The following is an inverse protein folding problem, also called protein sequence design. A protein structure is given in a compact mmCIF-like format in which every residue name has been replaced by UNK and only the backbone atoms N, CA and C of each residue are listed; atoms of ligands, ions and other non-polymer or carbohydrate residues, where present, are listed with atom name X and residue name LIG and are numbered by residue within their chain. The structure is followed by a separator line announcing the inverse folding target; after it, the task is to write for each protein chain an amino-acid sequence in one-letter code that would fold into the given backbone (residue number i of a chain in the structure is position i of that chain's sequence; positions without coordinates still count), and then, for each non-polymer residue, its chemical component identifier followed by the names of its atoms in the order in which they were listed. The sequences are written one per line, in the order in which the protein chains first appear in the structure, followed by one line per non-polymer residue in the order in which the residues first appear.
data_IF_188035264594
#
_entry.id   IF_188035264594
#
_cell.length_a   1.000
_cell.length_b   1.000
_cell.length_c   1.000
_cell.angle_alpha   90.00
_cell.angle_beta   90.00
_cell.angle_gamma   90.00
#
_symmetry.space_group_name_H-M   'P 1'
#
loop_
_entity.id
_entity.type
_entity.pdbx_description
1 polymer ?
#
# COMPACT_ATOMS: atom_id res chain seq x y z
N UNK A 1 -7.27 -21.12 9.06
CA UNK A 1 -8.02 -19.48 9.49
C UNK A 1 -7.62 -18.96 7.37
N UNK A 2 -8.56 -18.04 6.82
CA UNK A 2 -7.55 -17.05 5.46
C UNK A 2 -6.65 -16.35 5.81
N UNK A 3 -5.83 -16.53 5.81
CA UNK A 3 -4.82 -15.29 5.31
C UNK A 3 -4.99 -13.78 4.63
N UNK A 4 -5.05 -12.89 4.93
CA UNK A 4 -5.27 -11.74 3.77
C UNK A 4 -4.03 -10.39 3.72
N UNK A 5 -3.77 -10.53 2.85
CA UNK A 5 -2.52 -10.25 2.08
C UNK A 5 -2.45 -8.69 1.20
N UNK A 6 -1.66 -8.25 1.94
CA UNK A 6 -1.98 -6.99 1.11
C UNK A 6 -0.63 -6.21 0.75
N UNK A 7 -0.68 -5.78 -0.43
CA UNK A 7 0.72 -5.39 -1.08
C UNK A 7 0.42 -3.91 -1.33
N UNK A 8 1.19 -2.98 -0.68
CA UNK A 8 1.32 -1.72 -0.99
C UNK A 8 2.08 -0.90 -0.28
N UNK A 9 2.20 0.26 -0.20
CA UNK A 9 2.87 1.69 -0.30
C UNK A 9 2.62 1.82 1.36
N UNK A 10 3.33 2.10 2.32
CA UNK A 10 3.38 2.37 3.27
C UNK A 10 4.18 4.03 3.39
N UNK A 11 3.41 4.69 4.50
CA UNK A 11 3.68 6.19 4.15
C UNK A 11 3.44 6.58 5.83
N UNK A 12 4.32 7.85 6.22
CA UNK A 12 3.88 8.35 7.38
C UNK A 12 3.74 9.41 7.03
N UNK A 13 2.32 10.21 8.04
CA UNK A 13 1.66 10.73 7.10
C UNK A 13 1.71 12.11 8.45
N UNK A 14 1.97 13.16 7.96
CA UNK A 14 1.74 14.38 8.87
C UNK A 14 0.72 15.29 8.45
N UNK A 15 -0.51 15.55 9.63
CA UNK A 15 -1.55 15.82 8.93
C UNK A 15 -1.70 17.57 9.38
N UNK A 16 -2.15 18.07 8.68
CA UNK A 16 -2.11 19.84 9.06
C UNK A 16 -3.30 20.20 8.74
N UNK A 17 -3.79 20.91 9.83
CA UNK A 17 -5.04 21.72 9.88
C UNK A 17 -4.99 23.59 10.62
N UNK A 18 -5.54 24.33 9.29
CA UNK A 18 -4.83 25.72 9.84
C UNK A 18 -3.59 26.04 9.49
N UNK A 19 -2.68 25.19 8.97
CA UNK A 19 -1.13 25.11 8.88
C UNK A 19 -0.52 24.84 9.53
N UNK A 20 -1.13 24.00 10.49
CA UNK A 20 -0.51 24.02 11.51
C UNK A 20 -0.54 21.97 11.96
N UNK A 21 0.20 21.65 12.16
CA UNK A 21 0.41 20.06 12.01
C UNK A 21 -0.24 19.68 13.53
N UNK A 22 -1.15 18.74 13.21
CA UNK A 22 -2.31 17.90 14.10
C UNK A 22 -1.63 16.84 14.62
N UNK A 23 -1.78 15.67 13.81
CA UNK A 23 -1.17 14.10 14.13
C UNK A 23 -0.47 13.38 12.87
N UNK A 24 0.32 12.89 13.51
CA UNK A 24 1.63 12.20 13.07
C UNK A 24 1.25 10.56 13.07
N UNK A 25 0.99 9.78 11.84
CA UNK A 25 0.94 8.54 11.73
C UNK A 25 0.87 7.81 10.61
N UNK A 26 1.28 6.19 10.82
CA UNK A 26 2.01 5.96 9.30
C UNK A 26 0.32 6.02 8.71
N UNK A 27 0.29 5.47 7.19
CA UNK A 27 -0.84 5.33 6.20
C UNK A 27 -0.23 4.63 5.56
N UNK A 28 -1.24 4.61 4.44
CA UNK A 28 -1.52 4.12 2.79
C UNK A 28 -2.70 3.19 2.98
N UNK A 29 -3.08 2.97 1.75
CA UNK A 29 -4.39 3.03 1.34
C UNK A 29 -4.15 1.27 1.52
N UNK A 30 -3.63 0.05 0.71
CA UNK A 30 -3.22 -0.93 1.50
C UNK A 30 -3.37 -1.20 2.89
N UNK A 31 -2.61 -0.47 3.67
CA UNK A 31 -1.84 -0.75 5.04
C UNK A 31 -3.08 -0.23 5.64
N UNK A 32 -3.99 0.71 5.45
CA UNK A 32 -5.19 1.27 6.47
C UNK A 32 -5.68 0.44 6.20
N UNK A 33 -6.32 -0.72 4.96
CA UNK A 33 -7.40 -1.59 5.27
C UNK A 33 -6.85 -2.83 6.24
N UNK A 34 -5.57 -3.42 6.02
CA UNK A 34 -5.14 -3.93 6.62
C UNK A 34 -4.98 -3.93 8.35
N UNK A 35 -4.82 -2.47 8.56
CA UNK A 35 -5.42 -2.22 10.17
C UNK A 35 -6.37 -2.32 10.59
N UNK A 36 -7.26 -2.09 9.55
CA UNK A 36 -8.62 -2.29 10.48
C UNK A 36 -8.79 -3.96 10.97
N UNK A 37 -8.35 -4.76 9.72
CA UNK A 37 -8.85 -5.89 9.96
C UNK A 37 -7.86 -6.55 10.37
N UNK A 38 -6.70 -6.09 11.06
CA UNK A 38 -5.79 -6.76 12.22
C UNK A 38 -6.26 -6.44 13.41
N UNK A 39 -6.97 -5.31 13.56
CA UNK A 39 -8.13 -5.07 14.93
C UNK A 39 -8.65 -5.80 14.98
N UNK A 40 -9.82 -6.35 13.90
CA UNK A 40 -11.21 -6.97 13.98
C UNK A 40 -10.09 -8.40 14.14
N UNK A 41 -8.99 -8.74 14.55
CA UNK A 41 -8.97 -10.08 14.80
C UNK A 41 -8.41 -11.22 13.54
N UNK A 42 -8.53 -10.08 12.62
CA UNK A 42 -8.22 -11.09 11.25
C UNK A 42 -6.54 -11.44 11.07
N UNK A 43 -6.20 -12.64 10.20
CA UNK A 43 -4.74 -12.96 10.04
C UNK A 43 -4.11 -12.01 8.90
N UNK A 44 -3.70 -10.84 9.45
CA UNK A 44 -3.43 -9.95 7.72
C UNK A 44 -1.93 -10.02 8.09
N UNK A 45 -1.29 -10.04 6.93
CA UNK A 45 0.20 -9.82 6.23
C UNK A 45 0.32 -8.34 5.21
N UNK A 46 0.98 -7.77 5.60
CA UNK A 46 1.68 -6.98 4.54
C UNK A 46 3.15 -7.04 3.86
N UNK A 47 3.00 -7.15 2.68
CA UNK A 47 4.37 -6.52 1.33
C UNK A 47 4.01 -5.34 1.16
N UNK A 48 5.64 -5.00 1.47
CA UNK A 48 5.47 -3.51 1.35
C UNK A 48 7.31 -2.76 1.65
N UNK A 49 7.60 -1.77 1.32
CA UNK A 49 8.76 -1.48 1.93
C UNK A 49 8.77 -0.53 2.69
N UNK A 50 9.88 0.13 3.88
CA UNK A 50 10.16 1.51 3.98
C UNK A 50 11.49 1.34 4.34
N UNK A 51 12.17 2.62 4.55
CA UNK A 51 13.38 2.89 4.98
C UNK A 51 13.79 2.21 6.47
N UNK A 52 15.55 2.15 6.79
CA UNK A 52 16.06 1.57 8.07
C UNK A 52 16.07 2.98 8.59
N UNK A 53 15.33 3.60 8.94
CA UNK A 53 14.84 4.98 9.98
C UNK A 53 14.02 5.13 10.75
N UNK A 54 14.18 6.01 11.77
CA UNK A 54 13.50 6.19 13.31
C UNK A 54 11.62 5.96 12.31
N UNK A 55 11.46 6.49 10.91
CA UNK A 55 9.84 6.36 10.83
C UNK A 55 9.56 5.09 10.32
N UNK A 56 10.76 4.55 9.32
CA UNK A 56 10.29 3.37 9.18
C UNK A 56 10.03 2.23 10.49
N UNK A 57 10.99 2.11 11.14
CA UNK A 57 10.56 1.54 12.63
C UNK A 57 9.19 1.82 13.26
N UNK A 58 8.90 3.30 13.27
CA UNK A 58 7.85 3.47 13.63
C UNK A 58 6.43 3.03 13.01
N UNK A 59 6.28 3.13 11.40
CA UNK A 59 5.80 2.32 10.86
C UNK A 59 5.51 0.59 11.03
N UNK A 60 6.82 -0.02 11.65
CA UNK A 60 6.85 -1.42 11.17
C UNK A 60 6.11 -1.94 12.76
N UNK A 61 6.51 -0.95 14.08
CA UNK A 61 6.23 -0.86 15.13
C UNK A 61 4.62 -1.08 15.54
N UNK A 62 3.72 -0.13 14.74
CA UNK A 62 2.63 0.13 14.56
C UNK A 62 2.01 -0.36 13.87
N UNK A 63 2.24 -1.45 12.50
CA UNK A 63 1.70 -2.47 12.62
C UNK A 63 1.49 -3.77 13.17
N UNK A 64 2.71 -4.18 13.55
CA UNK A 64 2.76 -4.94 14.43
C UNK A 64 1.93 -5.00 15.84
N UNK A 65 1.73 -4.05 16.42
CA UNK A 65 0.84 -3.54 17.31
C UNK A 65 -0.92 -3.71 17.09
N UNK A 66 -0.74 -3.53 15.46
CA UNK A 66 -2.18 -3.77 15.26
C UNK A 66 -2.53 -5.11 14.55
N UNK A 67 -2.12 -5.83 14.81
CA UNK A 67 -1.97 -7.47 14.59
C UNK A 67 -1.39 -7.54 13.37
N UNK A 68 -0.42 -6.80 12.44
CA UNK A 68 -0.27 -7.40 11.33
C UNK A 68 0.51 -7.74 11.17
N UNK A 69 1.25 -9.19 10.59
CA UNK A 69 2.47 -9.76 9.51
C UNK A 69 3.23 -8.71 9.11
N UNK A 70 4.33 -8.28 9.80
CA UNK A 70 5.41 -7.31 9.22
C UNK A 70 6.54 -8.13 8.40
N UNK A 71 6.60 -9.51 8.44
CA UNK A 71 7.83 -10.22 8.03
C UNK A 71 7.95 -10.27 6.16
N UNK A 72 7.01 -9.46 5.84
CA UNK A 72 7.36 -9.30 4.39
C UNK A 72 7.58 -7.60 4.28
N UNK A 73 7.42 -6.77 5.24
CA UNK A 73 8.07 -5.72 5.09
C UNK A 73 9.55 -5.65 4.97
N UNK A 74 9.69 -5.13 3.30
CA UNK A 74 11.42 -4.95 3.50
C UNK A 74 11.90 -3.49 3.78
N UNK A 75 13.13 -3.81 4.94
CA UNK A 75 13.57 -2.69 5.77
C UNK A 75 15.17 -1.87 4.52
N UNK A 76 14.82 -1.19 3.62
CA UNK A 76 15.48 -1.09 2.68
C UNK A 76 16.80 -0.17 3.53
N UNK A 77 18.27 -0.79 3.59
CA UNK A 77 19.47 0.07 4.07
C UNK A 77 19.75 1.11 3.53
N UNK A 78 20.03 2.05 4.42
CA UNK A 78 20.77 3.66 3.85
C UNK A 78 19.61 4.17 3.25
N UNK A 79 18.29 3.65 3.20
CA UNK A 79 17.04 5.02 2.96
C UNK A 79 16.48 5.34 3.53
N UNK A 80 15.51 6.20 3.09
CA UNK A 80 14.36 6.75 3.86
C UNK A 80 13.36 6.56 3.66
N UNK A 81 12.35 6.32 4.84
CA UNK A 81 10.82 6.40 4.67
C UNK A 81 10.16 7.29 4.20
N UNK A 82 8.81 7.00 3.08
CA UNK A 82 8.20 7.73 2.77
C UNK A 82 7.62 8.31 3.60
N UNK A 83 7.24 9.94 3.71
CA UNK A 83 6.22 11.16 4.26
C UNK A 83 5.16 11.47 3.25
N UNK A 84 4.48 12.24 3.91
CA UNK A 84 3.29 12.73 2.94
C UNK A 84 2.87 14.10 3.98
N UNK A 85 2.83 15.46 3.65
CA UNK A 85 1.98 16.55 4.21
C UNK A 85 0.60 16.17 3.80
N UNK A 86 -0.05 16.31 4.30
CA UNK A 86 -1.82 15.79 4.00
C UNK A 86 -2.62 17.51 4.99
N UNK A 87 -2.59 18.35 3.72
CA UNK A 87 -3.32 19.82 4.63
C UNK A 87 -4.93 19.67 3.73
N UNK A 88 -5.29 19.82 5.25
CA UNK A 88 -7.16 19.63 5.28
C UNK A 88 -7.47 21.04 5.26
N UNK A 89 -8.50 20.84 3.82
CA UNK A 89 -9.37 22.29 3.90
C UNK A 89 -10.60 22.45 4.88
N UNK A 90 -11.73 23.20 4.86
CA UNK A 90 -12.73 23.22 5.39
C UNK A 90 -13.33 22.37 5.28
N UNK A 91 -13.65 21.10 4.07
CA UNK A 91 -14.29 20.52 4.04
C UNK A 91 -13.70 18.96 4.51
N UNK A 92 -12.19 19.25 5.04
CA UNK A 92 -11.49 17.64 5.51
C UNK A 92 -11.54 17.47 4.11
N UNK A 93 -11.40 17.93 2.89
CA UNK A 93 -10.45 16.91 1.82
C UNK A 93 -9.11 17.35 1.81
N UNK A 94 -8.13 16.62 1.74
CA UNK A 94 -6.47 16.49 1.55
C UNK A 94 -5.89 17.02 0.71
N UNK A 95 -4.86 17.61 0.44
CA UNK A 95 -4.23 17.92 -0.19
C UNK A 95 -3.04 17.32 0.17
N UNK A 96 -2.22 16.79 -0.83
CA UNK A 96 -0.83 15.68 -0.60
C UNK A 96 0.20 16.23 -1.18
N UNK A 97 1.48 16.24 0.17
CA UNK A 97 2.46 16.60 -0.55
C UNK A 97 3.26 14.83 -0.09
N UNK A 98 3.86 14.39 -1.51
CA UNK A 98 4.78 13.34 -0.63
C UNK A 98 6.17 13.56 -0.69
N UNK A 99 7.04 12.61 -0.19
CA UNK A 99 8.43 12.99 -0.01
C UNK A 99 9.08 11.72 0.14
N UNK A 100 9.74 10.70 -1.15
CA UNK A 100 9.62 9.86 -1.46
C UNK A 100 11.27 9.79 -1.76
N UNK A 101 11.95 8.60 -1.44
CA UNK A 101 13.90 8.23 -1.52
C UNK A 101 13.47 7.71 -3.22
N UNK A 102 13.70 7.93 -3.78
CA UNK A 102 13.65 6.96 -4.87
C UNK A 102 14.30 5.25 -4.97
N UNK A 103 14.82 5.58 -4.27
CA UNK A 103 16.02 3.75 -3.97
C UNK A 103 15.10 2.48 -3.71
N UNK A 104 13.66 3.45 -3.45
CA UNK A 104 12.54 2.06 -2.70
C UNK A 104 11.53 1.33 -3.75
N UNK A 105 12.13 1.85 -4.70
CA UNK A 105 11.65 0.91 -6.32
C UNK A 105 11.88 -0.11 -6.30
N UNK A 106 12.57 -1.11 -5.78
CA UNK A 106 12.94 -1.78 -5.80
C UNK A 106 12.15 -3.85 -5.46
N UNK A 107 11.21 -3.78 -4.57
CA UNK A 107 10.36 -4.69 -4.25
C UNK A 107 11.06 -6.13 -4.17
N UNK A 108 11.64 -5.76 -3.85
CA UNK A 108 12.68 -7.16 -3.70
C UNK A 108 11.74 -7.83 -2.78
N UNK A 109 11.02 -8.83 -2.34
CA UNK A 109 10.52 -9.90 -1.46
C UNK A 109 10.25 -11.03 -1.88
N UNK A 110 10.38 -11.87 -0.71
CA UNK A 110 10.04 -13.31 -0.46
C UNK A 110 8.23 -13.36 -0.89
N UNK A 111 8.15 -14.31 -1.39
CA UNK A 111 6.71 -14.55 -1.40
C UNK A 111 6.06 -15.13 -0.06
N UNK A 112 5.11 -14.54 0.12
CA UNK A 112 4.33 -15.38 1.44
C UNK A 112 4.06 -16.74 1.02
N UNK A 113 3.47 -17.50 1.28
CA UNK A 113 3.13 -19.37 1.24
C UNK A 113 1.30 -18.67 1.09
N UNK A 114 0.73 -18.91 0.02
CA UNK A 114 -0.64 -18.39 -0.29
C UNK A 114 -1.66 -19.49 -0.73
N UNK A 115 -2.79 -19.65 0.26
CA UNK A 115 -3.61 -20.80 0.03
C UNK A 115 -4.68 -20.45 -0.63
N UNK A 116 -5.12 -21.07 -1.39
CA UNK A 116 -6.19 -21.00 -1.88
C UNK A 116 -7.52 -20.96 -1.23
N UNK A 117 -8.04 -19.58 -1.73
CA UNK A 117 -9.67 -18.60 -1.25
C UNK A 117 -8.42 -17.81 -0.39
N UNK A 118 -7.37 -17.33 -0.13
CA UNK A 118 -6.44 -16.57 0.56
C UNK A 118 -7.08 -15.36 -0.11
N UNK A 119 -7.23 -14.36 0.75
CA UNK A 119 -7.42 -12.88 -0.24
C UNK A 119 -5.97 -11.94 -0.48
N UNK A 120 -6.19 -11.19 -1.79
CA UNK A 120 -4.92 -10.51 -1.74
C UNK A 120 -5.77 -9.20 -2.23
N UNK A 121 -5.48 -8.39 -1.36
CA UNK A 121 -6.11 -6.17 -1.46
C UNK A 121 -4.24 -5.87 -1.99
N UNK A 122 -5.01 -5.15 -3.67
CA UNK A 122 -4.13 -4.69 -3.98
C UNK A 122 -4.29 -2.85 -4.60
N UNK A 123 -3.67 -2.52 -4.65
CA UNK A 123 -4.62 -1.20 -5.85
C UNK A 123 -3.68 0.09 -5.66
N UNK A 124 -4.31 1.37 -5.71
CA UNK A 124 -4.04 3.16 -5.46
C UNK A 124 -2.69 3.39 -6.82
N UNK A 125 -2.15 4.37 -6.42
CA UNK A 125 -0.97 4.29 -7.50
C UNK A 125 0.27 3.16 -7.38
N UNK A 126 0.60 2.89 -6.20
CA UNK A 126 1.40 1.78 -6.06
C UNK A 126 0.90 0.54 -7.04
N UNK A 127 0.04 -0.13 -7.38
CA UNK A 127 -0.38 -1.55 -7.94
C UNK A 127 -0.48 -0.70 -9.78
N UNK A 128 0.01 0.30 -9.92
CA UNK A 128 0.44 1.14 -11.41
C UNK A 128 1.79 1.58 -11.59
N UNK A 129 2.35 1.48 -10.42
CA UNK A 129 3.45 2.10 -10.53
C UNK A 129 4.61 1.41 -11.53
N UNK A 130 5.60 2.24 -12.72
CA UNK A 130 5.63 1.93 -13.58
C UNK A 130 7.45 1.04 -12.99
N UNK A 131 7.87 1.57 -12.12
CA UNK A 131 8.78 1.33 -11.82
C UNK A 131 8.60 -0.36 -10.88
N UNK A 132 8.09 -0.65 -10.63
CA UNK A 132 7.91 -2.41 -9.97
C UNK A 132 7.05 -2.73 -10.13
N UNK A 133 5.67 -2.73 -11.35
CA UNK A 133 5.09 -2.77 -12.19
C UNK A 133 5.16 -4.18 -11.90
N UNK A 134 6.45 -4.60 -12.81
CA UNK A 134 6.93 -6.34 -12.81
C UNK A 134 6.76 -6.83 -11.43
N UNK A 135 7.10 -6.68 -10.99
CA UNK A 135 7.03 -7.31 -9.17
C UNK A 135 5.57 -7.57 -8.90
N UNK A 136 4.90 -6.08 -9.32
CA UNK A 136 3.48 -6.37 -8.58
C UNK A 136 2.66 -7.25 -9.64
N UNK A 137 3.04 -7.46 -10.73
CA UNK A 137 2.15 -8.18 -11.65
C UNK A 137 2.40 -9.92 -11.63
N UNK A 138 3.87 -9.96 -10.96
CA UNK A 138 4.60 -11.02 -10.80
C UNK A 138 4.09 -12.16 -9.82
N UNK A 139 4.06 -11.43 -8.78
CA UNK A 139 3.28 -11.65 -7.49
C UNK A 139 1.65 -11.99 -7.79
N UNK A 140 0.79 -11.13 -8.31
CA UNK A 140 -0.50 -11.38 -8.85
C UNK A 140 -0.49 -12.55 -9.80
N UNK A 141 0.43 -12.55 -10.76
CA UNK A 141 0.26 -14.28 -11.16
C UNK A 141 0.52 -15.52 -10.42
N UNK A 142 1.50 -14.96 -9.32
CA UNK A 142 1.65 -15.61 -8.41
C UNK A 142 0.46 -16.39 -7.34
N UNK A 143 -0.39 -15.65 -6.99
CA UNK A 143 -1.02 -16.05 -6.29
C UNK A 143 -2.45 -16.26 -6.69
N UNK A 144 -2.52 -15.69 -8.23
CA UNK A 144 -4.13 -16.11 -9.02
C UNK A 144 -3.81 -17.98 -9.25
N UNK A 145 -2.50 -18.05 -9.62
CA UNK A 145 -2.15 -19.39 -9.83
C UNK A 145 -2.14 -20.48 -8.12
N UNK A 146 -1.88 -20.13 -6.79
CA UNK A 146 -2.03 -20.44 -5.67
C UNK A 146 -3.69 -20.56 -5.29
N UNK A 147 -4.87 -19.65 -6.14
CA UNK A 147 -6.06 -20.00 -6.16
C UNK A 147 -6.61 -18.53 -4.92
N UNK A 148 -5.74 -17.64 -4.80
CA UNK A 148 -6.21 -16.43 -4.01
C UNK A 148 -7.45 -15.95 -4.49
N UNK A 149 -8.21 -15.10 -4.06
CA UNK A 149 -9.22 -14.09 -4.46
C UNK A 149 -8.53 -13.05 -4.68
N UNK A 150 -8.37 -12.04 -5.76
CA UNK A 150 -7.65 -10.80 -6.11
C UNK A 150 -8.53 -9.52 -5.67
N UNK A 151 -8.17 -9.06 -4.76
CA UNK A 151 -9.34 -7.44 -4.52
C UNK A 151 -8.73 -6.30 -5.06
N UNK A 152 -9.27 -5.95 -5.67
CA UNK A 152 -8.67 -4.45 -6.34
C UNK A 152 -9.17 -3.09 -5.62
N UNK A 153 -8.33 -2.14 -5.28
CA UNK A 153 -8.83 -0.66 -4.92
C UNK A 153 -8.53 0.18 -5.85
N UNK A 154 -8.99 0.79 -7.00
CA UNK A 154 -8.81 1.33 -8.04
C UNK A 154 -8.04 2.75 -6.97
N UNK A 155 -8.53 3.33 -6.30
CA UNK A 155 -8.10 4.67 -4.99
C UNK A 155 -7.40 5.14 -6.11
N UNK A 156 -7.71 5.50 -7.30
CA UNK A 156 -6.72 6.70 -8.06
C UNK A 156 -7.18 8.05 -7.64
N UNK A 157 -5.85 8.54 -6.92
CA UNK A 157 -5.95 9.94 -6.94
C UNK A 157 -5.72 11.09 -7.65
N UNK A 158 -6.19 12.40 -7.61
CA UNK A 158 -5.83 13.22 -8.56
C UNK A 158 -5.11 14.06 -9.27
N UNK A 159 -4.04 13.38 -8.06
CA UNK A 159 -2.32 13.91 -8.01
C UNK A 159 -1.88 13.29 -9.68
N UNK A 160 -2.29 11.97 -9.41
CA UNK A 160 -1.86 11.02 -10.83
C UNK A 160 -2.53 11.39 -12.15
N UNK A 161 -3.52 12.13 -12.27
CA UNK A 161 -4.13 12.55 -13.13
C UNK A 161 -3.40 12.89 -14.40
N UNK A 162 -2.45 13.36 -14.75
CA UNK A 162 -1.14 13.75 -15.88
C UNK A 162 -0.59 12.31 -16.48
N UNK A 163 -1.12 11.62 -15.69
CA UNK A 163 -0.47 10.41 -15.69
C UNK A 163 -1.50 9.72 -16.77
N UNK A 164 -2.68 9.38 -16.28
CA UNK A 164 -3.65 8.20 -16.84
C UNK A 164 -3.87 7.54 -17.53
N UNK A 165 -3.17 8.32 -18.81
CA UNK A 165 -3.04 7.49 -20.76
C UNK A 165 -1.53 6.83 -19.75
N UNK A 166 -0.51 7.22 -19.39
CA UNK A 166 0.52 6.39 -19.06
C UNK A 166 0.20 4.97 -18.52
N UNK A 167 -0.52 5.17 -17.27
CA UNK A 167 -0.75 3.91 -16.73
C UNK A 167 -2.17 3.01 -17.24
N UNK A 168 -3.17 3.56 -17.96
CA UNK A 168 -4.23 3.15 -18.38
C UNK A 168 -4.01 1.56 -18.92
N UNK A 169 -2.66 0.80 -19.11
CA UNK A 169 -1.95 -0.18 -19.60
C UNK A 169 -2.24 -1.15 -18.38
N UNK A 170 -1.58 -0.75 -17.31
CA UNK A 170 -1.38 -1.46 -16.07
C UNK A 170 -3.00 -1.31 -15.09
N UNK A 171 -3.61 -0.17 -15.15
CA UNK A 171 -4.76 -0.72 -14.65
C UNK A 171 -6.08 -1.04 -15.16
N UNK A 172 -5.68 -1.42 -16.95
CA UNK A 172 -6.33 -2.30 -17.26
C UNK A 172 -6.59 -3.87 -17.40
N UNK A 173 -5.11 -3.99 -17.02
CA UNK A 173 -4.07 -5.42 -16.49
C UNK A 173 -4.46 -5.64 -15.20
N UNK A 174 -4.86 -4.46 -14.29
CA UNK A 174 -5.00 -4.83 -12.64
C UNK A 174 -6.87 -5.22 -12.68
N UNK A 175 -7.52 -4.93 -13.63
CA UNK A 175 -8.86 -5.20 -13.93
C UNK A 175 -9.49 -6.65 -14.15
N UNK A 176 -8.24 -6.93 -15.62
CA UNK A 176 -8.13 -8.30 -15.45
C UNK A 176 -7.83 -9.42 -14.59
N UNK A 177 -6.87 -8.87 -13.40
CA UNK A 177 -6.32 -9.56 -12.59
C UNK A 177 -7.19 -9.98 -11.54
N UNK A 178 -8.18 -8.88 -11.06
CA UNK A 178 -9.08 -8.70 -10.11
C UNK A 178 -10.46 -9.27 -10.15
N UNK A 179 -10.45 -10.41 -9.04
CA UNK A 179 -12.11 -11.33 -8.93
C UNK A 179 -13.26 -10.03 -8.22
N UNK A 180 -12.29 -9.14 -7.53
CA UNK A 180 -13.39 -8.54 -6.65
C UNK A 180 -12.63 -6.48 -7.28
N UNK A 181 -13.29 -6.09 -7.57
CA UNK A 181 -12.94 -4.61 -7.93
C UNK A 181 -13.91 -3.57 -6.91
N UNK A 182 -13.05 -2.68 -6.28
CA UNK A 182 -13.90 -1.28 -5.50
C UNK A 182 -13.24 0.19 -6.00
N UNK A 183 -13.97 1.30 -6.23
CA UNK A 183 -14.01 2.36 -6.89
C UNK A 183 -14.52 2.93 -6.22
N UNK A 184 -14.50 4.25 -5.69
CA UNK A 184 -15.26 5.37 -5.28
C UNK A 184 -15.74 6.17 -6.52
N UNK A 185 -17.37 6.61 -6.61
CA UNK A 185 -17.63 7.52 -7.33
C UNK A 185 -17.39 8.54 -7.24
#
# INVERSE_FOLDING_TARGET
MRNIIGIGETVFDIIFKNEEPTIAVPGGSTFNALISLGRAGLNTLLISETGDDRVGRKICAFAKENGIDTSFINVCQGTKSPLSLAFLNAQNDAEYIFYKDHEHDQLDFLYPDIQPNDLVLFGSYYALNPVIREQVRSFLEYAKKCGAILYYDVNFRSAHRHEVVKLMPALLENFEFADIVRGST
#
